data_IF_248824308970
#
_entry.id   IF_248824308970
#
_cell.length_a   1.000
_cell.length_b   1.000
_cell.length_c   1.000
_cell.angle_alpha   90.00
_cell.angle_beta   90.00
_cell.angle_gamma   90.00
#
_symmetry.space_group_name_H-M   'P 1'
#
loop_
_entity.id
_entity.type
_entity.pdbx_description
1 polymer ?
#
# COMPACT_ATOMS: atom_id res chain seq x y z
N UNK A 1 -14.72 38.70 -3.86
CA UNK A 1 -15.12 37.24 -3.95
C UNK A 1 -14.07 36.82 -3.77
N UNK A 2 -14.52 35.69 -3.48
CA UNK A 2 -13.78 34.83 -2.50
C UNK A 2 -13.22 33.60 -3.94
N UNK A 3 -11.77 33.71 -3.64
CA UNK A 3 -11.35 32.36 -4.71
C UNK A 3 -11.09 31.12 -4.35
N UNK A 4 -12.37 30.27 -4.71
CA UNK A 4 -11.92 29.01 -4.04
C UNK A 4 -10.76 28.15 -4.58
N UNK A 5 -9.95 28.00 -3.35
CA UNK A 5 -8.99 27.39 -3.83
C UNK A 5 -9.43 25.77 -4.28
N UNK A 6 -8.97 25.97 -5.97
CA UNK A 6 -9.25 24.24 -6.44
C UNK A 6 -7.92 23.44 -6.36
N UNK A 7 -8.12 22.49 -5.13
CA UNK A 7 -7.05 21.69 -4.68
C UNK A 7 -7.29 20.57 -5.32
N UNK A 8 -6.31 20.93 -6.37
CA UNK A 8 -6.06 19.46 -7.16
C UNK A 8 -5.73 18.29 -6.10
N UNK A 9 -6.75 17.35 -6.66
CA UNK A 9 -6.21 15.73 -6.09
C UNK A 9 -5.36 15.21 -7.02
N UNK A 10 -3.80 15.40 -7.02
CA UNK A 10 -3.35 14.15 -8.13
C UNK A 10 -3.21 13.15 -7.37
N UNK A 11 -4.14 11.91 -7.99
CA UNK A 11 -4.09 10.51 -7.20
C UNK A 11 -3.17 10.20 -7.78
N UNK A 12 -2.38 10.45 -8.91
CA UNK A 12 -1.30 9.31 -9.20
C UNK A 12 -0.19 9.76 -8.85
N UNK A 13 1.11 9.73 -7.16
CA UNK A 13 1.50 10.65 -6.53
C UNK A 13 3.14 9.74 -6.78
N UNK A 14 3.59 8.61 -7.34
CA UNK A 14 4.32 8.00 -7.68
C UNK A 14 4.27 6.52 -8.38
N UNK A 15 4.14 6.43 -9.49
CA UNK A 15 4.27 4.84 -10.03
C UNK A 15 5.23 4.07 -9.44
N UNK A 16 6.96 4.14 -9.40
CA UNK A 16 7.19 3.22 -8.96
C UNK A 16 7.17 2.20 -7.97
N UNK A 17 6.70 3.10 -6.91
CA UNK A 17 6.61 2.34 -5.46
C UNK A 17 5.17 1.38 -5.55
N UNK A 18 4.05 2.57 -6.30
CA UNK A 18 3.05 1.15 -6.63
C UNK A 18 3.23 0.16 -7.47
N UNK A 19 4.46 0.27 -8.37
CA UNK A 19 4.37 -1.20 -9.41
C UNK A 19 5.20 -2.28 -8.43
N UNK A 20 5.90 -1.24 -7.45
CA UNK A 20 6.89 -2.23 -7.27
C UNK A 20 5.60 -3.34 -5.83
N UNK A 21 5.00 -2.79 -5.37
CA UNK A 21 4.31 -3.32 -4.48
C UNK A 21 2.74 -4.41 -5.42
N UNK A 22 2.25 -3.91 -6.44
CA UNK A 22 1.86 -4.69 -7.53
C UNK A 22 2.51 -6.08 -8.05
N UNK A 23 3.40 -5.46 -8.22
CA UNK A 23 4.33 -6.68 -9.47
C UNK A 23 4.57 -7.92 -7.80
N UNK A 24 4.48 -7.70 -6.57
CA UNK A 24 4.98 -8.25 -5.62
C UNK A 24 3.56 -8.87 -4.74
N UNK A 25 2.32 -8.46 -5.02
CA UNK A 25 1.24 -9.38 -4.84
C UNK A 25 0.59 -10.07 -5.86
N UNK A 26 0.79 -9.65 -7.29
CA UNK A 26 0.72 -10.64 -8.38
C UNK A 26 1.60 -11.84 -8.37
N UNK A 27 3.40 -11.64 -8.34
CA UNK A 27 3.51 -12.82 -7.90
C UNK A 27 3.46 -13.64 -6.83
N UNK A 28 2.98 -13.11 -5.74
CA UNK A 28 2.28 -13.92 -4.55
C UNK A 28 1.28 -14.73 -4.63
N UNK A 29 0.36 -14.06 -5.84
CA UNK A 29 -0.85 -14.78 -5.79
C UNK A 29 -0.86 -15.67 -7.37
N UNK A 30 0.21 -15.83 -8.06
CA UNK A 30 0.59 -16.86 -9.10
C UNK A 30 1.16 -18.29 -7.70
N UNK A 31 2.32 -17.96 -7.15
CA UNK A 31 2.70 -18.78 -6.19
C UNK A 31 1.34 -19.59 -5.43
N UNK A 32 0.57 -18.84 -5.13
CA UNK A 32 -1.07 -19.42 -4.22
C UNK A 32 -1.45 -19.90 -4.96
N UNK A 33 -2.07 -19.83 -6.56
CA UNK A 33 -2.43 -20.46 -7.57
C UNK A 33 -2.01 -21.67 -7.94
N UNK A 34 -0.53 -21.90 -8.13
CA UNK A 34 0.37 -22.89 -8.10
C UNK A 34 0.32 -23.90 -7.43
N UNK A 35 0.28 -23.45 -6.12
CA UNK A 35 0.37 -24.35 -4.93
C UNK A 35 -1.23 -24.98 -4.75
N UNK A 36 -2.04 -24.11 -5.03
CA UNK A 36 -3.55 -24.43 -4.65
C UNK A 36 -4.39 -25.59 -6.04
N UNK A 37 -3.94 -25.28 -6.98
CA UNK A 37 -3.72 -25.94 -8.51
C UNK A 37 -2.59 -27.71 -7.98
N UNK A 38 -1.46 -27.90 -7.52
CA UNK A 38 -1.02 -28.72 -7.21
C UNK A 38 -1.91 -29.23 -6.42
N UNK A 39 -2.06 -28.89 -5.48
CA UNK A 39 -2.42 -29.46 -4.17
C UNK A 39 -3.87 -30.06 -3.93
N UNK A 40 -4.73 -29.45 -5.28
CA UNK A 40 -5.76 -30.21 -6.01
C UNK A 40 -5.77 -31.30 -6.93
N UNK A 41 -5.04 -30.94 -7.99
CA UNK A 41 -4.21 -32.15 -8.57
C UNK A 41 -3.61 -33.41 -7.44
N UNK A 42 -2.87 -33.17 -6.52
CA UNK A 42 -2.38 -34.28 -5.70
C UNK A 42 -3.96 -35.04 -4.72
N UNK A 43 -4.95 -33.92 -4.42
CA UNK A 43 -6.06 -34.10 -3.70
C UNK A 43 -6.88 -35.26 -4.49
N UNK A 44 -6.81 -35.33 -6.18
CA UNK A 44 -7.76 -35.70 -7.17
C UNK A 44 -7.48 -37.01 -7.41
N UNK A 45 -5.91 -37.53 -7.60
CA UNK A 45 -5.16 -38.58 -8.27
C UNK A 45 -4.98 -39.24 -6.91
N UNK A 46 -4.44 -38.71 -5.50
CA UNK A 46 -3.63 -39.66 -4.80
C UNK A 46 -4.61 -40.02 -3.48
N UNK A 47 -5.39 -39.04 -3.26
CA UNK A 47 -6.56 -38.95 -2.51
C UNK A 47 -8.03 -39.77 -2.58
N UNK A 48 -8.32 -39.16 -3.55
CA UNK A 48 -9.51 -39.69 -4.24
C UNK A 48 -9.64 -40.91 -4.99
N UNK A 49 -8.46 -41.54 -4.50
CA UNK A 49 -8.05 -42.90 -6.27
C UNK A 49 -9.02 -43.87 -5.42
N UNK A 50 -10.15 -43.66 -4.87
CA UNK A 50 -11.00 -44.58 -4.55
C UNK A 50 -12.30 -44.53 -5.67
N UNK A 51 -12.45 -45.35 -6.38
CA UNK A 51 -12.46 -45.13 -7.99
C UNK A 51 -14.10 -44.71 -8.15
N UNK A 52 -14.68 -44.29 -7.14
CA UNK A 52 -16.07 -43.57 -7.38
C UNK A 52 -16.00 -42.46 -7.61
N UNK A 53 -15.04 -41.45 -7.29
CA UNK A 53 -15.34 -39.79 -7.63
C UNK A 53 -14.62 -39.87 -8.52
N UNK A 54 -13.13 -40.40 -9.06
CA UNK A 54 -12.43 -40.24 -10.25
C UNK A 54 -13.25 -40.42 -11.82
N UNK A 55 -14.11 -41.39 -11.79
CA UNK A 55 -15.09 -42.26 -13.07
C UNK A 55 -15.83 -41.02 -13.35
N UNK A 56 -16.36 -39.93 -12.66
CA UNK A 56 -16.98 -38.98 -13.58
C UNK A 56 -15.87 -37.87 -14.04
N UNK A 57 -15.77 -38.02 -14.95
CA UNK A 57 -14.67 -36.70 -15.53
C UNK A 57 -15.83 -35.16 -15.32
N UNK A 58 -16.23 -34.85 -14.65
CA UNK A 58 -16.60 -33.45 -14.25
C UNK A 58 -15.59 -32.57 -14.33
N UNK A 59 -15.82 -31.84 -15.85
CA UNK A 59 -14.47 -30.86 -16.22
C UNK A 59 -15.31 -29.74 -15.57
N UNK A 60 -16.37 -29.96 -15.05
CA UNK A 60 -17.42 -28.66 -14.70
C UNK A 60 -16.84 -28.73 -13.03
N UNK A 61 -16.36 -29.62 -12.62
CA UNK A 61 -16.05 -28.98 -10.67
C UNK A 61 -14.81 -28.78 -10.85
N UNK A 62 -14.18 -29.11 -11.72
CA UNK A 62 -12.52 -28.28 -12.16
C UNK A 62 -12.39 -26.87 -12.73
N UNK A 63 -13.46 -26.32 -13.64
CA UNK A 63 -13.84 -25.34 -14.07
C UNK A 63 -14.71 -24.08 -12.61
N UNK A 64 -15.68 -25.12 -12.26
CA UNK A 64 -16.28 -24.48 -11.18
C UNK A 64 -14.93 -23.83 -10.10
N UNK A 65 -14.19 -24.88 -9.46
CA UNK A 65 -12.80 -24.36 -8.92
C UNK A 65 -11.70 -23.37 -9.60
N UNK A 66 -11.51 -23.20 -10.65
CA UNK A 66 -11.04 -22.85 -11.52
C UNK A 66 -11.78 -21.47 -11.75
N UNK A 67 -12.78 -21.24 -11.73
CA UNK A 67 -13.43 -19.79 -11.90
C UNK A 67 -13.74 -19.13 -10.08
N UNK A 68 -13.85 -19.83 -9.01
CA UNK A 68 -14.05 -19.35 -7.76
C UNK A 68 -12.60 -18.89 -7.41
N UNK A 69 -11.42 -19.34 -7.62
CA UNK A 69 -9.96 -19.48 -7.53
C UNK A 69 -10.04 -18.36 -8.22
N UNK A 70 -10.04 -18.01 -9.56
CA UNK A 70 -9.63 -16.72 -9.90
C UNK A 70 -10.25 -15.72 -9.70
N UNK A 71 -11.85 -15.68 -9.50
CA UNK A 71 -12.73 -14.37 -9.23
C UNK A 71 -12.38 -14.10 -7.93
N UNK A 72 -11.52 -15.18 -6.64
CA UNK A 72 -11.03 -14.66 -5.07
C UNK A 72 -10.04 -14.25 -5.78
N UNK A 73 -9.01 -14.57 -6.38
CA UNK A 73 -7.79 -13.36 -7.01
C UNK A 73 -7.82 -12.34 -7.40
N UNK A 74 -9.06 -12.51 -8.27
CA UNK A 74 -9.76 -10.63 -8.83
C UNK A 74 -9.54 -9.93 -8.07
N UNK A 75 -10.46 -10.41 -7.23
CA UNK A 75 -11.55 -9.25 -5.80
C UNK A 75 -10.29 -8.70 -4.57
N UNK A 76 -9.24 -9.86 -5.10
CA UNK A 76 -8.02 -9.92 -3.54
C UNK A 76 -6.63 -8.83 -4.20
N UNK A 77 -6.77 -8.81 -5.51
CA UNK A 77 -5.90 -7.89 -6.54
C UNK A 77 -6.64 -6.55 -6.31
N UNK A 78 -7.96 -6.23 -6.26
CA UNK A 78 -8.35 -5.27 -6.66
C UNK A 78 -8.67 -4.61 -5.27
N UNK A 79 -8.60 -5.42 -4.19
CA UNK A 79 -8.56 -4.91 -2.37
C UNK A 79 -7.46 -4.89 -1.99
N UNK A 80 -6.06 -5.34 -2.93
CA UNK A 80 -4.56 -5.07 -2.63
C UNK A 80 -4.73 -3.49 -3.16
N UNK A 81 -4.79 -3.30 -4.25
CA UNK A 81 -4.64 -2.01 -5.22
C UNK A 81 -4.95 -0.98 -4.21
N UNK A 82 -6.61 -1.26 -3.94
CA UNK A 82 -6.91 -0.09 -2.63
C UNK A 82 -6.55 0.23 -1.57
N UNK A 83 -6.38 -0.79 -0.98
CA UNK A 83 -5.59 -1.12 0.25
C UNK A 83 -3.89 -0.47 0.42
N UNK A 84 -3.34 -0.70 -0.86
CA UNK A 84 -2.12 -0.08 -1.38
C UNK A 84 -1.96 0.99 -1.34
N UNK A 85 -2.87 2.05 -1.65
CA UNK A 85 -3.16 3.70 -1.85
C UNK A 85 -3.07 3.97 -0.41
N UNK A 86 -4.05 3.28 1.04
CA UNK A 86 -3.63 3.78 2.23
C UNK A 86 -2.15 3.57 2.47
N UNK A 87 -1.34 3.36 2.15
CA UNK A 87 0.34 2.89 2.46
C UNK A 87 0.81 4.31 1.89
N UNK A 88 0.88 4.40 0.36
CA UNK A 88 1.81 4.87 -0.85
C UNK A 88 1.20 6.73 -0.57
N UNK A 89 0.19 6.75 -0.25
CA UNK A 89 -0.50 8.51 -0.03
C UNK A 89 0.40 9.32 1.33
N UNK A 90 0.44 8.47 2.22
CA UNK A 90 0.99 9.20 3.67
C UNK A 90 2.85 8.85 3.60
N UNK A 91 2.85 8.20 3.16
CA UNK A 91 4.53 8.14 3.08
C UNK A 91 5.13 8.32 1.87
N UNK A 92 4.41 9.14 0.65
CA UNK A 92 5.14 10.25 -0.25
C UNK A 92 4.62 11.80 0.48
N UNK A 93 3.82 12.07 1.42
CA UNK A 93 3.69 13.20 2.18
C UNK A 93 4.81 13.18 2.61
N UNK A 94 5.44 12.14 3.63
CA UNK A 94 6.56 12.00 4.79
C UNK A 94 7.87 12.30 3.85
N UNK A 95 7.64 11.88 2.88
CA UNK A 95 8.95 12.21 2.32
C UNK A 95 9.09 13.62 1.13
N UNK A 96 8.27 14.14 0.68
CA UNK A 96 8.29 15.42 0.76
C UNK A 96 8.23 16.41 2.04
N UNK A 97 7.99 16.08 3.01
CA UNK A 97 8.28 17.13 4.66
C UNK A 97 9.58 16.66 5.12
N UNK A 98 10.13 16.05 4.62
CA UNK A 98 11.24 15.34 5.01
C UNK A 98 12.34 15.99 3.89
N UNK A 99 12.69 15.82 2.91
CA UNK A 99 12.98 16.45 2.04
C UNK A 99 13.18 18.33 1.85
N UNK A 100 11.78 18.76 2.45
CA UNK A 100 11.81 20.15 2.45
C UNK A 100 12.37 20.70 4.02
N UNK A 101 12.51 19.98 4.85
CA UNK A 101 12.85 19.85 6.30
C UNK A 101 15.04 20.31 5.82
N UNK A 102 15.24 19.21 5.27
CA UNK A 102 16.72 18.85 5.14
C UNK A 102 16.95 19.89 3.98
N UNK A 103 16.06 20.52 3.02
CA UNK A 103 16.51 21.65 2.70
C UNK A 103 16.69 23.24 3.42
N UNK A 104 16.48 22.96 4.83
CA UNK A 104 15.97 24.38 5.47
C UNK A 104 15.04 24.76 5.60
N UNK A 105 13.45 24.70 4.93
CA UNK A 105 12.20 24.72 5.01
C UNK A 105 12.02 24.01 5.70
N UNK A 106 12.03 24.08 6.63
CA UNK A 106 11.01 23.54 7.89
C UNK A 106 9.70 23.55 8.04
N UNK A 107 8.65 22.48 7.58
CA UNK A 107 7.14 23.05 7.69
C UNK A 107 6.61 23.12 9.19
N UNK A 108 6.30 24.30 9.38
CA UNK A 108 5.64 24.87 10.55
C UNK A 108 4.37 24.39 10.80
N UNK A 109 4.08 23.61 11.82
CA UNK A 109 2.27 23.21 12.41
C UNK A 109 1.97 21.99 12.19
N UNK A 110 0.79 21.51 12.96
CA UNK A 110 0.10 20.31 12.90
C UNK A 110 0.15 19.57 11.81
N UNK A 111 1.21 18.30 11.34
CA UNK A 111 1.32 17.36 10.37
C UNK A 111 -0.19 16.00 10.45
N UNK A 112 -0.99 15.90 9.44
CA UNK A 112 -2.09 15.52 9.60
C UNK A 112 -2.54 14.62 8.43
N UNK A 113 -2.70 13.30 8.79
CA UNK A 113 -2.77 12.39 7.20
C UNK A 113 -3.97 11.82 6.67
N UNK A 114 -4.26 11.43 5.62
CA UNK A 114 -5.99 11.26 5.48
C UNK A 114 -6.24 10.18 6.30
N UNK A 115 -8.14 10.29 6.80
CA UNK A 115 -8.61 9.65 7.71
C UNK A 115 -8.18 8.13 7.67
N UNK A 116 -7.75 7.26 5.99
CA UNK A 116 -7.90 6.42 6.19
C UNK A 116 -6.45 6.07 5.94
N UNK A 117 -5.34 6.40 6.31
CA UNK A 117 -4.05 6.43 5.59
C UNK A 117 -3.36 5.50 7.07
N UNK A 118 -2.73 4.55 6.78
CA UNK A 118 -2.19 3.52 7.40
C UNK A 118 -1.25 4.10 8.75
N UNK A 119 -0.45 5.40 8.63
CA UNK A 119 0.48 5.98 9.65
C UNK A 119 -0.39 7.22 10.51
N UNK A 120 -1.19 7.07 10.38
CA UNK A 120 -1.72 8.15 11.42
C UNK A 120 -1.42 8.04 13.37
N UNK A 121 -0.90 7.24 13.66
CA UNK A 121 -0.11 6.98 14.63
C UNK A 121 1.27 8.03 14.41
N UNK A 122 1.72 8.45 13.76
CA UNK A 122 3.33 9.02 12.99
C UNK A 122 2.93 10.48 12.76
N UNK A 123 1.73 11.34 12.98
CA UNK A 123 1.26 12.51 12.77
C UNK A 123 1.49 12.92 14.18
N UNK A 124 1.59 13.12 15.12
CA UNK A 124 2.11 13.60 16.27
C UNK A 124 3.49 13.60 16.52
N UNK A 125 4.07 12.40 16.36
CA UNK A 125 5.37 11.87 16.77
C UNK A 125 6.13 13.18 15.32
N UNK A 126 6.23 12.87 14.31
CA UNK A 126 6.55 13.70 12.82
C UNK A 126 6.20 15.11 13.05
N UNK A 127 5.08 15.54 13.59
CA UNK A 127 5.15 17.15 14.27
C UNK A 127 6.20 17.73 15.24
N UNK A 128 6.43 16.72 16.51
CA UNK A 128 7.33 17.11 17.30
C UNK A 128 8.44 17.11 17.32
N UNK A 129 8.92 16.15 15.82
CA UNK A 129 10.21 16.02 15.54
C UNK A 129 10.29 17.05 14.87
N UNK A 130 9.77 17.70 13.87
CA UNK A 130 9.76 19.34 12.72
C UNK A 130 9.85 20.25 13.82
N UNK A 131 8.87 20.60 14.37
CA UNK A 131 9.07 21.29 15.96
C UNK A 131 10.07 21.16 16.57
N UNK A 132 11.11 20.29 16.79
CA UNK A 132 11.72 20.65 17.49
C UNK A 132 13.24 20.98 16.29
N UNK A 133 13.17 21.02 14.85
CA UNK A 133 14.24 20.67 14.36
C UNK A 133 13.75 22.49 13.86
N UNK A 134 12.87 23.11 14.10
CA UNK A 134 12.84 24.49 13.73
C UNK A 134 12.90 25.27 15.09
N UNK A 135 13.36 24.57 16.32
CA UNK A 135 13.02 25.53 17.37
C UNK A 135 14.57 25.37 17.17
N UNK A 136 15.24 24.35 17.10
CA UNK A 136 16.84 24.40 17.20
C UNK A 136 17.69 25.75 15.77
N UNK A 137 17.10 25.58 14.89
CA UNK A 137 17.24 26.69 13.59
C UNK A 137 16.92 28.11 14.09
N UNK A 138 16.00 28.42 14.75
CA UNK A 138 15.38 29.89 15.17
C UNK A 138 16.74 29.90 16.34
N UNK A 139 16.45 29.30 17.20
CA UNK A 139 18.23 29.56 18.12
C UNK A 139 19.18 30.10 17.51
N UNK A 140 19.59 29.02 16.65
CA UNK A 140 20.92 29.34 16.15
C UNK A 140 21.21 30.86 15.32
N UNK A 141 20.35 30.83 14.59
CA UNK A 141 19.76 32.41 13.65
C UNK A 141 20.16 33.97 14.78
N UNK A 142 19.33 33.19 16.25
CA UNK A 142 19.75 34.52 16.86
C UNK A 142 20.80 34.56 17.81
N UNK A 143 21.82 33.29 17.84
CA UNK A 143 23.33 33.88 17.96
C UNK A 143 24.21 34.23 17.29
N UNK A 144 23.89 33.93 15.90
CA UNK A 144 24.52 34.37 14.64
C UNK A 144 24.25 35.89 14.53
N UNK A 145 23.25 36.30 14.71
CA UNK A 145 22.66 37.61 14.87
C UNK A 145 23.22 38.87 16.06
N UNK A 146 23.85 38.34 16.93
CA UNK A 146 24.99 38.71 17.94
C UNK A 146 26.04 39.15 18.09
N UNK A 147 26.57 38.47 17.30
CA UNK A 147 28.04 38.49 16.66
C UNK A 147 28.76 39.27 15.85
#
# INVERSE_FOLDING_TARGET
MEKEKIVRRKYILDKPFQFGYVIVMILLQLCVAVVVGFGMSYLYLFVFNDGKIAYQHNVTVLLQWAILVGFSSLVLIIWGLVYSHRIIAPIHRMRILLRSAASGDIPSGKIAFRKNDCFKGLEDDLTSCLETMERYRQGWVKDEQKS
#
